data_IF_709434887164
#
_entry.id   IF_709434887164
#
_cell.length_a   1.000
_cell.length_b   1.000
_cell.length_c   1.000
_cell.angle_alpha   90.00
_cell.angle_beta   90.00
_cell.angle_gamma   90.00
#
_symmetry.space_group_name_H-M   'P 1'
#
loop_
_entity.id
_entity.type
_entity.pdbx_description
1 polymer ?
#
# COMPACT_ATOMS: atom_id res chain seq x y z
N UNK A 1 8.54 -15.95 35.57
CA UNK A 1 8.19 -15.90 34.45
C UNK A 1 9.04 -14.13 34.13
N UNK A 2 10.25 -14.69 33.25
CA UNK A 2 10.91 -13.20 32.66
C UNK A 2 9.26 -12.18 31.92
N UNK A 3 9.57 -10.65 32.88
CA UNK A 3 8.55 -9.63 32.34
C UNK A 3 9.32 -9.73 30.96
N UNK A 4 8.03 -9.74 30.18
CA UNK A 4 7.88 -9.27 28.62
C UNK A 4 8.62 -7.89 28.47
N UNK A 5 9.64 -7.92 27.56
CA UNK A 5 10.01 -6.48 27.70
C UNK A 5 9.41 -5.50 26.92
N UNK A 6 8.77 -5.09 27.47
CA UNK A 6 8.26 -3.34 26.60
C UNK A 6 8.59 -2.29 25.95
N UNK A 7 8.27 -2.46 24.78
CA UNK A 7 9.23 -1.31 23.79
C UNK A 7 8.41 -0.10 23.47
N UNK A 8 9.10 1.00 23.64
CA UNK A 8 8.16 2.19 23.09
C UNK A 8 8.49 2.47 21.58
N UNK A 9 7.46 2.21 20.54
CA UNK A 9 8.01 2.20 19.23
C UNK A 9 6.92 3.82 18.70
N UNK A 10 7.46 4.59 17.50
CA UNK A 10 7.00 5.40 16.76
C UNK A 10 6.82 4.85 15.73
N UNK A 11 5.80 4.98 14.71
CA UNK A 11 5.41 4.23 13.92
C UNK A 11 5.20 5.72 12.91
N UNK A 12 6.13 6.31 12.08
CA UNK A 12 5.95 7.52 11.02
C UNK A 12 4.87 7.31 9.58
N UNK A 13 3.96 7.62 9.41
CA UNK A 13 3.42 7.23 8.45
C UNK A 13 2.37 9.07 7.69
N UNK A 14 2.49 9.30 6.59
CA UNK A 14 1.51 10.13 6.27
C UNK A 14 1.41 10.28 4.76
N UNK A 15 0.49 11.42 4.15
CA UNK A 15 0.06 11.72 3.33
C UNK A 15 -0.96 10.44 2.48
N UNK A 16 -0.77 9.80 2.37
CA UNK A 16 -1.86 9.15 1.28
C UNK A 16 -2.26 7.43 2.62
N UNK A 17 -3.43 6.62 2.29
CA UNK A 17 -3.93 5.50 2.57
C UNK A 17 -2.79 4.40 2.40
N UNK A 18 -2.29 4.71 1.24
CA UNK A 18 -1.13 3.57 0.99
C UNK A 18 -0.26 3.47 1.93
N UNK A 19 0.07 4.53 2.86
CA UNK A 19 1.16 4.71 3.70
C UNK A 19 0.36 4.66 5.70
N UNK A 20 -0.49 4.63 5.67
CA UNK A 20 -1.70 5.21 6.61
C UNK A 20 -1.72 3.42 7.07
N UNK A 21 -2.67 2.70 6.53
CA UNK A 21 -3.32 1.34 6.84
C UNK A 21 -2.26 0.36 6.95
N UNK A 22 -1.17 0.34 6.12
CA UNK A 22 -0.22 -0.88 6.51
C UNK A 22 0.32 -0.17 8.27
N UNK A 23 0.70 0.92 8.45
CA UNK A 23 1.34 1.55 9.83
C UNK A 23 0.22 1.33 10.56
N UNK A 24 -0.97 1.20 10.79
CA UNK A 24 -2.14 0.79 11.55
C UNK A 24 -2.74 -0.74 11.73
N UNK A 25 -1.99 -1.74 10.22
CA UNK A 25 -1.76 -2.79 10.96
C UNK A 25 -0.60 -3.05 11.59
N UNK A 26 0.43 -2.84 11.61
CA UNK A 26 1.53 -2.55 12.60
C UNK A 26 1.57 -2.57 13.65
N UNK A 27 0.73 -1.19 14.05
CA UNK A 27 0.36 -0.44 15.02
C UNK A 27 -0.54 -1.53 16.41
N UNK A 28 -1.61 -1.97 15.47
CA UNK A 28 -2.59 -2.70 16.16
C UNK A 28 -1.84 -3.83 16.90
N UNK A 29 -1.00 -4.70 15.76
CA UNK A 29 0.01 -6.20 16.29
C UNK A 29 0.94 -5.46 17.37
N UNK A 30 1.47 -4.46 17.43
CA UNK A 30 2.49 -4.13 18.24
C UNK A 30 1.77 -3.78 19.58
N UNK A 31 0.62 -3.35 19.57
CA UNK A 31 0.00 -3.06 21.23
C UNK A 31 -0.79 -4.39 21.40
N UNK A 32 -0.58 -5.09 21.03
CA UNK A 32 -1.87 -6.20 21.14
C UNK A 32 -0.58 -7.12 21.47
N UNK A 33 0.92 -7.11 21.56
CA UNK A 33 2.19 -7.60 21.65
C UNK A 33 2.46 -6.93 22.73
N UNK A 34 1.52 -5.77 23.69
CA UNK A 34 1.80 -5.29 24.52
C UNK A 34 2.64 -4.14 24.98
N UNK A 35 2.94 -3.50 23.68
CA UNK A 35 3.93 -2.55 23.53
C UNK A 35 3.23 -1.58 23.69
N UNK A 36 3.90 -0.01 24.24
CA UNK A 36 3.77 1.85 23.87
C UNK A 36 3.82 1.63 22.33
N UNK A 37 2.84 2.22 21.73
CA UNK A 37 2.65 2.69 20.19
C UNK A 37 2.11 3.99 20.13
N UNK A 38 2.79 4.88 19.31
CA UNK A 38 2.80 6.10 18.76
C UNK A 38 2.70 6.67 17.30
N UNK A 39 1.49 6.89 16.47
CA UNK A 39 1.64 7.36 15.05
C UNK A 39 1.61 8.96 14.90
N UNK A 40 2.92 8.68 13.92
CA UNK A 40 3.24 10.01 14.31
C UNK A 40 3.09 10.36 12.39
N UNK A 41 2.30 11.74 12.24
CA UNK A 41 1.57 11.95 10.99
C UNK A 41 2.30 13.28 11.23
N UNK A 42 1.83 14.16 9.40
CA UNK A 42 1.80 15.33 8.92
C UNK A 42 0.39 16.14 9.19
N UNK A 43 -0.48 15.77 9.90
CA UNK A 43 -1.77 16.13 10.43
C UNK A 43 -2.35 17.10 9.10
N UNK A 44 -2.97 15.98 8.26
CA UNK A 44 -3.67 16.21 7.15
C UNK A 44 -4.70 15.62 7.38
N UNK A 45 -5.99 16.09 6.99
CA UNK A 45 -7.19 15.59 7.56
C UNK A 45 -7.43 13.81 7.08
N UNK A 46 -6.66 13.29 6.30
CA UNK A 46 -7.16 12.01 6.16
C UNK A 46 -6.70 11.53 7.37
N UNK A 47 -5.20 11.65 7.86
CA UNK A 47 -4.42 10.96 8.60
C UNK A 47 -5.16 11.30 10.14
N UNK A 48 -5.84 12.97 10.09
CA UNK A 48 -6.48 12.58 11.41
C UNK A 48 -7.77 11.84 11.60
N UNK A 49 -8.25 12.15 10.32
CA UNK A 49 -9.94 10.89 10.16
C UNK A 49 -9.67 9.66 10.77
N UNK A 50 -8.23 8.80 9.80
CA UNK A 50 -8.10 7.40 9.98
C UNK A 50 -7.62 7.31 11.81
N UNK A 51 -6.42 8.22 11.92
CA UNK A 51 -5.82 7.65 12.42
C UNK A 51 -6.98 8.15 14.11
N UNK A 52 -7.84 8.43 14.35
CA UNK A 52 -8.66 9.12 15.05
C UNK A 52 -9.68 7.97 15.59
N UNK A 53 -9.87 7.09 14.27
CA UNK A 53 -10.54 5.79 14.48
C UNK A 53 -10.28 4.46 15.36
N UNK A 54 -8.68 4.68 15.51
CA UNK A 54 -8.55 3.71 15.74
C UNK A 54 -7.33 3.81 17.51
N UNK A 55 -8.05 4.74 18.31
CA UNK A 55 -8.22 4.90 19.05
C UNK A 55 -6.10 4.64 19.72
N UNK A 56 -5.43 5.10 18.98
CA UNK A 56 -3.80 5.65 19.47
C UNK A 56 -3.33 6.74 19.80
N UNK A 57 -2.08 6.64 20.60
CA UNK A 57 -1.89 8.24 20.59
C UNK A 57 -0.93 8.54 19.96
N UNK A 58 -1.41 9.97 18.83
CA UNK A 58 -0.71 10.25 17.94
C UNK A 58 -0.18 11.58 18.11
N UNK A 59 0.73 11.74 17.28
CA UNK A 59 1.69 13.30 17.27
C UNK A 59 1.77 13.59 15.79
N UNK A 60 1.57 15.04 15.74
CA UNK A 60 1.21 15.45 14.66
C UNK A 60 2.40 16.80 14.03
N UNK A 61 3.13 16.78 13.12
CA UNK A 61 4.34 17.58 12.59
C UNK A 61 3.54 18.31 11.64
N UNK A 62 2.99 19.37 11.43
CA UNK A 62 2.73 20.42 10.21
C UNK A 62 3.49 20.59 9.27
N UNK A 63 3.79 19.83 8.00
CA UNK A 63 3.98 20.35 6.82
C UNK A 63 4.51 21.92 6.84
N UNK A 64 4.34 22.60 6.95
CA UNK A 64 4.72 24.31 6.87
C UNK A 64 5.27 24.56 5.42
N UNK A 65 4.98 23.55 4.38
CA UNK A 65 6.05 23.97 3.37
C UNK A 65 5.36 24.32 2.13
N UNK A 66 4.35 24.37 2.29
CA UNK A 66 3.37 24.63 0.89
C UNK A 66 3.45 26.03 1.21
N UNK A 67 3.92 26.35 -0.50
CA UNK A 67 3.77 28.15 -0.73
C UNK A 67 4.97 29.28 -0.66
N UNK A 68 6.15 28.32 0.30
CA UNK A 68 7.37 29.43 0.73
C UNK A 68 8.82 29.22 -0.29
N UNK A 69 9.15 29.94 -0.20
CA UNK A 69 10.26 30.25 -1.17
C UNK A 69 11.35 29.10 -0.51
N UNK A 70 12.73 29.01 -1.49
CA UNK A 70 13.27 28.14 -1.57
C UNK A 70 14.23 28.04 -0.18
N UNK A 71 14.45 29.52 0.55
CA UNK A 71 15.05 30.10 1.62
C UNK A 71 14.32 29.51 3.17
N UNK A 72 13.52 29.96 2.77
CA UNK A 72 12.04 29.95 3.89
C UNK A 72 12.22 28.38 4.31
N UNK A 73 11.88 27.20 3.25
CA UNK A 73 11.64 26.10 3.09
C UNK A 73 12.46 25.61 3.99
N UNK A 74 14.11 26.17 3.87
CA UNK A 74 15.36 25.59 4.44
C UNK A 74 15.28 25.93 6.04
N UNK A 75 14.63 26.78 6.00
CA UNK A 75 15.06 27.44 7.85
C UNK A 75 13.54 26.39 8.92
N UNK A 76 12.34 26.55 8.03
CA UNK A 76 11.35 25.94 8.52
C UNK A 76 12.27 24.54 8.65
N UNK A 77 12.39 23.81 7.95
CA UNK A 77 12.76 22.40 8.20
C UNK A 77 14.03 22.46 9.07
N UNK A 78 14.45 22.88 9.38
CA UNK A 78 15.40 23.01 10.22
C UNK A 78 15.04 23.49 11.77
N UNK A 79 14.14 24.12 12.04
CA UNK A 79 13.28 24.39 12.98
C UNK A 79 12.50 22.99 13.25
N UNK A 80 11.99 22.56 12.34
CA UNK A 80 11.18 21.49 12.13
C UNK A 80 12.13 20.16 12.96
N UNK A 81 13.30 19.64 12.12
CA UNK A 81 14.08 19.04 12.85
C UNK A 81 14.17 18.96 14.24
N UNK A 82 14.15 20.34 14.87
CA UNK A 82 14.87 20.76 16.06
C UNK A 82 13.59 20.10 16.88
N UNK A 83 12.19 20.53 16.60
CA UNK A 83 11.10 20.02 17.61
C UNK A 83 11.03 18.79 17.69
N UNK A 84 10.99 17.99 16.52
CA UNK A 84 10.98 16.28 16.48
C UNK A 84 12.12 15.76 17.05
N UNK A 85 13.16 16.14 16.91
CA UNK A 85 14.32 15.82 17.96
C UNK A 85 14.29 16.22 19.48
N UNK A 86 13.82 16.84 19.43
CA UNK A 86 13.49 16.92 21.61
C UNK A 86 12.55 16.43 21.74
N UNK A 87 11.10 16.36 20.61
CA UNK A 87 10.53 14.87 20.95
C UNK A 87 10.60 13.79 21.23
N UNK A 88 11.30 13.46 20.37
CA UNK A 88 12.36 12.09 20.41
C UNK A 88 13.15 11.70 21.71
N UNK A 89 13.99 12.95 22.23
CA UNK A 89 14.85 12.46 23.37
C UNK A 89 13.52 12.79 24.39
N UNK A 90 12.30 13.41 24.42
CA UNK A 90 11.79 13.06 25.61
C UNK A 90 11.33 12.24 25.51
N UNK A 91 10.72 11.47 24.66
CA UNK A 91 9.93 10.20 24.49
C UNK A 91 10.66 9.37 24.39
N UNK A 92 12.22 9.25 23.98
CA UNK A 92 13.23 8.09 24.10
C UNK A 92 12.71 6.68 23.87
N UNK A 93 12.00 6.64 22.19
CA UNK A 93 11.68 5.28 22.05
C UNK A 93 12.91 4.37 21.54
N UNK A 94 12.51 3.09 22.06
CA UNK A 94 12.99 2.26 21.07
C UNK A 94 13.31 1.88 19.82
N UNK A 95 12.09 2.12 19.37
CA UNK A 95 11.67 1.93 17.57
C UNK A 95 11.65 2.83 16.59
N UNK A 96 11.66 3.78 15.79
CA UNK A 96 11.17 4.43 14.95
C UNK A 96 11.12 3.61 13.47
N UNK A 97 9.98 3.57 13.37
CA UNK A 97 9.52 2.76 12.01
C UNK A 97 8.91 3.83 11.14
N UNK A 98 9.48 4.28 10.05
CA UNK A 98 9.41 4.80 8.96
C UNK A 98 8.62 4.08 7.76
N UNK A 99 7.40 4.76 7.89
CA UNK A 99 6.49 3.80 6.65
C UNK A 99 5.79 4.62 5.22
N UNK A 100 6.91 5.83 5.39
CA UNK A 100 7.08 6.43 3.94
C UNK A 100 6.27 7.86 3.99
N UNK A 101 6.14 8.81 3.12
CA UNK A 101 5.91 9.92 3.26
C UNK A 101 6.91 10.89 3.65
N UNK A 102 6.18 12.33 4.53
CA UNK A 102 7.36 13.37 4.49
C UNK A 102 7.64 13.07 6.22
N UNK A 103 6.61 12.87 7.27
CA UNK A 103 6.78 12.23 8.47
C UNK A 103 7.97 11.38 8.49
N UNK A 104 7.67 10.29 7.57
CA UNK A 104 8.78 9.56 8.00
C UNK A 104 10.32 9.06 8.10
N UNK A 105 10.33 10.17 6.67
CA UNK A 105 11.94 11.18 6.79
C UNK A 105 12.32 12.14 7.47
N UNK A 106 11.02 12.45 8.10
CA UNK A 106 11.82 13.65 9.41
C UNK A 106 11.76 13.15 10.81
N UNK A 107 11.21 12.18 10.76
CA UNK A 107 11.08 11.04 11.75
C UNK A 107 12.82 10.31 11.94
N UNK A 108 12.92 9.71 10.87
CA UNK A 108 13.99 9.29 10.92
C UNK A 108 15.11 10.17 10.66
N UNK A 109 15.50 11.39 10.11
CA UNK A 109 16.61 11.69 9.81
C UNK A 109 16.51 12.10 11.65
N UNK A 110 15.73 12.88 12.40
CA UNK A 110 15.73 13.12 13.77
C UNK A 110 16.17 12.39 14.31
N UNK A 111 16.20 11.36 14.44
CA UNK A 111 16.61 9.93 15.12
C UNK A 111 18.24 10.17 15.45
N UNK A 112 18.31 9.96 16.84
CA UNK A 112 19.55 9.37 17.17
C UNK A 112 20.32 8.10 17.12
N UNK A 113 21.37 8.37 17.85
CA UNK A 113 22.21 6.80 17.66
C UNK A 113 21.73 5.89 18.52
N UNK A 114 21.25 6.26 19.94
CA UNK A 114 20.11 4.97 20.38
C UNK A 114 18.67 4.77 20.21
N UNK A 115 18.45 5.37 19.32
CA UNK A 115 16.80 5.15 18.74
C UNK A 115 17.40 4.02 17.52
N UNK A 116 16.55 2.86 17.56
CA UNK A 116 16.74 1.99 16.39
C UNK A 116 15.63 2.67 15.32
N UNK A 117 16.50 2.94 14.27
CA UNK A 117 15.54 3.30 13.08
C UNK A 117 15.41 1.92 11.89
N UNK A 118 14.37 1.56 11.39
CA UNK A 118 13.62 0.74 10.33
C UNK A 118 12.91 1.64 9.34
N UNK A 119 13.10 1.61 7.99
CA UNK A 119 12.36 1.87 6.76
C UNK A 119 11.57 0.80 6.24
N UNK A 120 10.35 1.00 5.96
CA UNK A 120 9.77 -0.14 4.77
C UNK A 120 9.44 0.74 3.68
N UNK A 121 10.16 0.16 2.86
CA UNK A 121 9.41 0.70 1.74
C UNK A 121 8.50 -0.59 0.92
N UNK A 122 7.57 0.43 0.90
CA UNK A 122 6.14 -0.41 0.09
C UNK A 122 6.08 -0.87 -1.35
N UNK A 123 6.69 0.08 -2.62
CA UNK A 123 6.60 0.00 -3.75
C UNK A 123 7.92 -1.00 -4.63
N UNK A 124 7.74 -1.57 -5.48
CA UNK A 124 8.61 -2.16 -6.20
C UNK A 124 10.34 -1.32 -6.79
N UNK A 125 9.87 -0.24 -6.33
CA UNK A 125 10.87 0.84 -6.68
C UNK A 125 11.54 1.52 -5.47
N UNK A 126 12.53 1.86 -4.56
CA UNK A 126 12.85 2.65 -3.69
C UNK A 126 12.31 4.17 -3.81
N UNK A 127 11.58 4.81 -3.51
CA UNK A 127 10.95 6.18 -2.95
C UNK A 127 12.49 6.76 -3.18
N UNK A 128 13.12 8.06 -3.79
CA UNK A 128 13.48 9.09 -3.42
C UNK A 128 14.00 9.33 -1.91
N UNK A 129 12.81 9.65 -1.09
CA UNK A 129 13.48 9.92 0.38
C UNK A 129 13.97 8.54 1.19
N UNK A 130 13.34 7.13 0.82
CA UNK A 130 14.11 5.81 1.37
C UNK A 130 15.38 5.56 1.12
N UNK A 131 15.73 5.82 -0.32
CA UNK A 131 17.15 6.03 -1.13
C UNK A 131 18.05 6.69 -0.44
N UNK A 132 17.66 8.24 0.20
CA UNK A 132 18.29 8.85 1.13
C UNK A 132 18.56 8.53 2.00
N UNK A 133 17.44 8.05 3.10
CA UNK A 133 17.79 7.35 4.59
C UNK A 133 18.82 6.31 4.55
N UNK A 134 18.47 5.55 3.31
CA UNK A 134 19.73 4.70 3.71
C UNK A 134 21.32 5.35 2.94
N UNK A 135 21.53 5.98 2.20
CA UNK A 135 22.71 6.89 1.66
C UNK A 135 23.27 7.12 3.11
N UNK A 136 22.62 8.35 3.70
CA UNK A 136 22.67 9.24 5.05
C UNK A 136 22.95 7.80 6.17
N UNK A 137 22.81 6.50 5.88
CA UNK A 137 22.74 5.73 6.88
C UNK A 137 22.17 5.59 8.29
N UNK A 138 20.67 6.48 7.97
CA UNK A 138 19.61 7.19 8.71
C UNK A 138 18.89 5.79 9.26
N UNK A 139 18.95 4.60 8.84
CA UNK A 139 18.49 3.42 9.03
C UNK A 139 19.17 2.29 9.44
N UNK A 140 18.95 1.48 10.45
CA UNK A 140 19.87 0.51 11.36
C UNK A 140 19.27 -0.90 9.74
N UNK A 141 18.05 -0.95 9.45
CA UNK A 141 17.36 -1.73 8.79
C UNK A 141 16.87 -1.32 7.73
N UNK A 142 16.30 -2.37 6.51
CA UNK A 142 15.20 -1.69 5.82
C UNK A 142 14.38 -2.96 5.20
N UNK A 143 12.84 -2.82 5.10
CA UNK A 143 11.83 -4.33 4.85
C UNK A 143 11.67 -3.31 3.49
N UNK A 144 11.49 -4.63 2.56
CA UNK A 144 10.63 -4.42 1.58
C UNK A 144 9.42 -4.90 1.23
N UNK A 145 8.56 -4.35 0.78
CA UNK A 145 7.24 -4.65 0.55
C UNK A 145 6.97 -5.21 -0.45
N UNK A 146 7.75 -4.88 -1.68
CA UNK A 146 7.43 -5.87 -3.01
C UNK A 146 8.93 -6.31 -3.53
N UNK A 147 9.46 -7.23 -3.84
CA UNK A 147 10.98 -7.95 -3.85
C UNK A 147 11.86 -6.60 -4.48
N UNK A 148 12.55 -6.86 -4.10
CA UNK A 148 13.96 -5.85 -5.06
C UNK A 148 13.96 -4.98 -5.04
N UNK A 149 13.20 -4.24 -3.85
CA UNK A 149 12.53 -2.58 -4.17
C UNK A 149 14.32 -1.99 -4.08
N UNK A 150 15.02 -1.77 -3.34
CA UNK A 150 16.23 -1.63 -3.62
C UNK A 150 17.46 -2.41 -4.44
N UNK A 151 17.25 -3.00 -4.64
CA UNK A 151 18.58 -4.17 -5.60
C UNK A 151 18.90 -3.30 -6.46
N UNK A 152 18.85 -2.77 -7.07
CA UNK A 152 19.65 -2.19 -8.00
C UNK A 152 20.45 -0.53 -7.64
N UNK A 153 20.15 0.12 -6.75
CA UNK A 153 20.21 0.93 -5.86
C UNK A 153 21.60 0.49 -4.81
N UNK A 154 21.38 -0.72 -4.52
CA UNK A 154 22.27 -1.15 -3.02
C UNK A 154 23.55 -1.73 -3.72
N UNK A 155 22.85 -2.59 -4.74
CA UNK A 155 24.18 -3.20 -5.22
C UNK A 155 25.11 -1.90 -6.19
N UNK A 156 25.13 -0.67 -6.08
CA UNK A 156 25.48 0.11 -6.36
C UNK A 156 26.86 0.51 -5.32
N UNK A 157 25.48 0.40 -4.04
CA UNK A 157 26.49 1.09 -3.03
C UNK A 157 27.18 0.37 -2.14
N UNK A 158 27.33 -0.82 -2.33
CA UNK A 158 28.13 -1.96 -1.35
C UNK A 158 27.82 -1.94 0.25
N UNK A 159 26.97 -2.53 0.71
CA UNK A 159 27.46 -2.72 1.92
C UNK A 159 26.31 -1.96 2.93
N UNK A 160 25.18 -1.38 2.52
CA UNK A 160 24.05 -0.88 3.85
C UNK A 160 22.95 -1.24 3.17
N UNK A 161 22.00 -1.05 4.04
CA UNK A 161 21.79 -1.22 5.38
C UNK A 161 22.27 -3.14 5.83
N UNK A 162 22.81 -3.10 6.69
CA UNK A 162 23.19 -4.93 7.47
C UNK A 162 22.19 -5.80 6.93
N UNK A 163 20.95 -5.34 7.34
CA UNK A 163 19.61 -6.05 7.04
C UNK A 163 18.47 -5.20 6.35
N UNK A 164 18.80 -5.86 5.24
CA UNK A 164 17.93 -5.35 4.38
C UNK A 164 17.01 -6.99 3.76
N UNK A 165 15.14 -6.75 3.97
CA UNK A 165 15.06 -8.02 3.54
C UNK A 165 13.41 -7.81 3.29
N UNK A 166 12.94 -8.55 2.54
CA UNK A 166 11.50 -8.88 1.76
C UNK A 166 10.83 -9.55 2.65
N UNK A 167 10.00 -8.80 3.71
CA UNK A 167 8.51 -9.08 3.95
C UNK A 167 7.56 -8.97 3.20
N UNK A 168 7.22 -8.20 2.57
CA UNK A 168 5.39 -7.92 2.24
C UNK A 168 5.25 -6.77 3.05
N UNK A 169 4.10 -6.37 2.30
CA UNK A 169 3.53 -5.21 2.77
C UNK A 169 1.85 -5.26 3.74
N UNK A 170 2.02 -4.96 5.07
CA UNK A 170 1.31 -5.29 6.18
C UNK A 170 -0.31 -5.16 5.72
N UNK A 171 -0.95 -6.19 5.60
CA UNK A 171 -2.70 -5.56 4.77
C UNK A 171 -3.94 -6.12 6.02
N UNK A 172 -4.64 -5.06 5.79
CA UNK A 172 -5.58 -4.75 6.95
C UNK A 172 -6.05 -5.76 7.22
N UNK A 173 -6.47 -6.07 8.85
CA UNK A 173 -6.88 -7.93 8.82
C UNK A 173 -8.84 -7.86 8.02
N UNK A 174 -9.35 -6.86 8.16
CA UNK A 174 -10.42 -6.95 7.30
C UNK A 174 -10.33 -7.61 5.89
N UNK A 175 -9.23 -7.20 5.35
CA UNK A 175 -9.06 -7.62 4.35
C UNK A 175 -8.63 -9.47 4.02
N UNK A 176 -7.33 -9.91 4.82
CA UNK A 176 -7.12 -10.38 5.50
C UNK A 176 -8.07 -11.94 6.10
N UNK A 177 -9.33 -11.24 6.84
CA UNK A 177 -10.53 -12.56 7.21
C UNK A 177 -11.37 -12.78 6.24
N UNK A 178 -11.14 -12.17 4.80
CA UNK A 178 -11.87 -12.77 3.45
C UNK A 178 -11.43 -14.19 3.32
N UNK A 179 -12.06 -15.10 3.60
CA UNK A 179 -12.36 -16.53 3.29
C UNK A 179 -12.16 -16.44 2.13
N UNK A 180 -11.52 -16.12 1.03
CA UNK A 180 -11.75 -16.68 -0.39
C UNK A 180 -11.39 -18.31 -0.31
N UNK A 181 -12.02 -18.77 0.45
CA UNK A 181 -12.11 -20.09 -0.47
C UNK A 181 -12.76 -20.07 -1.99
N UNK A 182 -11.90 -20.72 -2.39
CA UNK A 182 -11.31 -20.97 -4.12
C UNK A 182 -13.30 -20.92 -4.85
N UNK A 183 -13.74 -20.04 -5.01
CA UNK A 183 -15.63 -20.25 -4.95
C UNK A 183 -14.93 -20.62 -6.16
N UNK A 184 -15.72 -22.02 -6.38
CA UNK A 184 -16.00 -22.48 -7.89
C UNK A 184 -16.25 -21.74 -8.66
N UNK A 185 -15.51 -21.29 -9.39
CA UNK A 185 -15.12 -21.00 -11.06
C UNK A 185 -17.09 -20.96 -11.52
N UNK A 186 -17.56 -19.49 -11.94
CA UNK A 186 -19.07 -20.02 -12.31
C UNK A 186 -19.77 -20.75 -12.78
N UNK A 187 -20.18 -21.80 -12.27
CA UNK A 187 -21.01 -22.70 -13.28
C UNK A 187 -21.45 -21.70 -14.31
N UNK A 188 -21.29 -22.08 -15.32
CA UNK A 188 -22.01 -21.43 -16.74
C UNK A 188 -23.28 -20.66 -16.81
N UNK A 189 -24.40 -20.37 -15.66
CA UNK A 189 -25.12 -20.04 -14.97
C UNK A 189 -24.70 -18.80 -14.28
N UNK A 190 -23.55 -18.27 -14.20
CA UNK A 190 -23.24 -17.02 -13.36
C UNK A 190 -22.49 -16.21 -13.81
N UNK A 191 -23.55 -14.89 -13.42
CA UNK A 191 -22.16 -14.10 -14.28
C UNK A 191 -21.07 -13.19 -13.52
N UNK A 192 -19.73 -13.19 -14.21
CA UNK A 192 -18.72 -12.81 -13.87
C UNK A 192 -18.93 -11.19 -12.64
N UNK A 193 -18.54 -11.08 -11.79
CA UNK A 193 -18.43 -10.18 -11.11
C UNK A 193 -16.58 -9.27 -11.07
N UNK A 194 -17.06 -8.10 -11.13
CA UNK A 194 -15.99 -7.16 -11.76
C UNK A 194 -16.00 -5.95 -10.45
N UNK A 195 -15.34 -5.91 -9.82
CA UNK A 195 -14.74 -4.80 -9.00
C UNK A 195 -13.80 -3.82 -9.78
N UNK A 196 -14.08 -2.53 -9.46
CA UNK A 196 -13.62 -1.35 -10.84
C UNK A 196 -13.15 -0.31 -9.47
N UNK A 197 -11.55 0.23 -9.53
CA UNK A 197 -11.41 0.96 -8.37
C UNK A 197 -10.26 1.93 -9.17
N UNK A 198 -10.38 2.90 -9.43
CA UNK A 198 -9.27 4.12 -9.32
C UNK A 198 -8.03 4.52 -8.45
N UNK A 199 -8.66 4.28 -7.08
CA UNK A 199 -7.75 4.52 -5.97
C UNK A 199 -8.74 5.91 -5.17
N UNK A 200 -8.54 6.27 -3.63
CA UNK A 200 -9.24 7.36 -3.08
C UNK A 200 -9.48 9.08 -4.19
N UNK A 201 -8.91 8.86 -5.26
CA UNK A 201 -9.38 9.91 -6.37
C UNK A 201 -10.13 9.72 -7.35
N UNK A 202 -10.52 8.56 -7.51
CA UNK A 202 -10.80 7.69 -9.03
C UNK A 202 -9.21 7.69 -10.02
N UNK A 203 -9.73 7.22 -10.84
CA UNK A 203 -9.22 7.04 -12.13
C UNK A 203 -9.88 7.59 -13.77
N UNK A 204 -9.74 8.21 -14.11
CA UNK A 204 -11.18 9.29 -15.29
C UNK A 204 -10.37 8.06 -16.29
N UNK A 205 -9.64 7.66 -16.97
CA UNK A 205 -9.27 6.74 -17.75
C UNK A 205 -10.01 5.51 -17.76
N UNK A 206 -10.11 4.80 -16.76
CA UNK A 206 -10.59 3.54 -16.29
C UNK A 206 -12.15 4.21 -16.12
N UNK A 207 -12.45 5.02 -15.47
CA UNK A 207 -13.97 5.50 -15.23
C UNK A 207 -14.67 5.45 -16.61
N UNK A 208 -14.28 6.34 -17.57
CA UNK A 208 -14.41 6.41 -19.06
C UNK A 208 -14.57 5.35 -20.16
N UNK A 209 -13.52 4.43 -20.03
CA UNK A 209 -13.33 3.26 -20.65
C UNK A 209 -14.37 1.62 -20.23
N UNK A 210 -14.09 1.46 -18.80
CA UNK A 210 -15.18 0.28 -17.93
C UNK A 210 -16.71 0.36 -18.72
N UNK A 211 -17.23 0.99 -18.68
CA UNK A 211 -18.81 0.60 -19.00
C UNK A 211 -18.66 0.61 -20.25
N UNK A 212 -18.66 1.71 -21.20
CA UNK A 212 -18.23 1.20 -22.38
C UNK A 212 -17.90 -0.37 -22.87
N UNK A 213 -16.47 -0.44 -22.01
CA UNK A 213 -15.80 -2.21 -22.64
C UNK A 213 -17.05 -3.09 -21.98
N UNK A 214 -17.90 -3.18 -20.93
CA UNK A 214 -18.56 -3.92 -20.31
C UNK A 214 -20.26 -4.33 -21.10
N UNK A 215 -20.16 -3.09 -21.87
CA UNK A 215 -21.31 -2.47 -22.67
C UNK A 215 -21.02 -3.68 -23.90
N UNK A 216 -20.20 -3.51 -24.43
CA UNK A 216 -19.19 -4.08 -25.79
C UNK A 216 -19.69 -6.15 -25.28
N UNK A 217 -19.09 -6.29 -24.18
CA UNK A 217 -19.46 -7.37 -23.70
C UNK A 217 -21.15 -8.30 -23.60
N UNK A 218 -21.95 -7.27 -23.15
CA UNK A 218 -22.84 -7.48 -22.56
C UNK A 218 -23.91 -8.46 -23.12
N UNK A 219 -23.92 -8.53 -24.03
CA UNK A 219 -24.73 -9.79 -25.22
C UNK A 219 -24.05 -11.04 -24.94
N UNK A 220 -22.43 -11.18 -24.62
CA UNK A 220 -21.87 -12.54 -24.51
C UNK A 220 -21.32 -13.03 -23.54
N UNK A 221 -20.76 -12.28 -22.34
CA UNK A 221 -20.84 -12.16 -21.32
C UNK A 221 -21.45 -11.03 -20.23
N UNK A 222 -22.75 -11.40 -20.12
CA UNK A 222 -23.23 -10.02 -18.94
C UNK A 222 -22.51 -10.56 -17.44
N UNK A 223 -22.45 -9.49 -16.85
CA UNK A 223 -21.52 -9.25 -15.63
C UNK A 223 -22.19 -8.20 -14.84
N UNK A 224 -22.10 -8.76 -13.67
CA UNK A 224 -22.54 -7.80 -11.94
C UNK A 224 -21.28 -6.70 -12.14
N UNK A 225 -21.34 -5.45 -11.16
CA UNK A 225 -20.47 -4.59 -11.17
C UNK A 225 -20.69 -4.09 -10.23
N UNK A 226 -18.97 -3.51 -9.15
CA UNK A 226 -19.25 -2.86 -8.22
C UNK A 226 -17.94 -1.90 -9.07
N UNK A 227 -18.21 -0.65 -9.00
CA UNK A 227 -17.73 0.21 -9.61
C UNK A 227 -17.51 2.01 -8.72
N UNK A 228 -16.22 2.13 -8.34
CA UNK A 228 -15.71 3.20 -7.34
C UNK A 228 -15.22 4.01 -7.75
N UNK A 229 -15.46 5.36 -8.56
CA UNK A 229 -15.85 6.35 -9.39
C UNK A 229 -14.73 7.54 -8.62
N UNK A 230 -14.31 7.66 -7.67
CA UNK A 230 -14.26 8.77 -7.29
C UNK A 230 -15.20 10.27 -7.36
N UNK A 231 -15.18 11.06 -6.69
CA UNK A 231 -16.11 12.05 -6.29
C UNK A 231 -16.41 12.35 -7.92
N UNK A 232 -15.33 13.15 -8.69
CA UNK A 232 -16.03 13.83 -9.97
C UNK A 232 -16.38 13.39 -11.24
N UNK A 233 -16.73 11.82 -11.02
CA UNK A 233 -17.35 11.16 -12.66
C UNK A 233 -18.29 10.09 -11.96
N UNK A 234 -18.47 10.48 -10.72
CA UNK A 234 -19.45 9.52 -10.09
C UNK A 234 -20.78 9.70 -10.99
N UNK A 235 -21.20 11.00 -11.62
CA UNK A 235 -22.81 10.99 -12.29
C UNK A 235 -22.23 10.29 -13.61
N UNK A 236 -21.36 10.93 -14.41
CA UNK A 236 -20.76 10.63 -15.50
C UNK A 236 -20.66 8.90 -15.97
N UNK A 237 -20.34 8.27 -14.84
CA UNK A 237 -20.43 6.80 -14.92
C UNK A 237 -21.37 6.57 -14.47
N UNK A 238 -22.47 7.13 -13.77
CA UNK A 238 -23.68 6.02 -13.30
C UNK A 238 -24.40 6.20 -14.87
N UNK A 239 -24.93 7.27 -15.04
CA UNK A 239 -25.88 7.65 -16.24
C UNK A 239 -24.88 6.80 -17.34
N UNK A 240 -24.03 6.37 -18.00
CA UNK A 240 -23.38 5.28 -18.75
C UNK A 240 -24.27 3.80 -18.41
N UNK A 241 -23.66 3.53 -16.93
CA UNK A 241 -24.28 2.36 -16.70
C UNK A 241 -26.42 2.28 -17.10
N UNK A 242 -27.02 3.02 -16.17
CA UNK A 242 -28.03 2.92 -16.80
C UNK A 242 -28.56 3.20 -18.42
N UNK A 243 -28.03 3.80 -19.12
CA UNK A 243 -27.69 4.09 -20.68
C UNK A 243 -28.02 2.61 -21.29
N UNK A 244 -27.20 2.27 -20.49
CA UNK A 244 -26.21 0.74 -21.64
C UNK A 244 -27.62 -0.51 -20.85
N UNK A 245 -28.04 -0.10 -20.02
CA UNK A 245 -28.93 -1.06 -19.27
C UNK A 245 -28.14 -2.45 -18.29
N UNK A 246 -27.06 -2.06 -17.81
CA UNK A 246 -25.89 -2.70 -17.07
C UNK A 246 -26.23 -2.50 -15.90
N UNK A 247 -25.92 -3.69 -15.31
CA UNK A 247 -26.53 -3.92 -13.61
C UNK A 247 -25.33 -3.28 -12.98
N UNK A 248 -25.47 -2.33 -12.06
CA UNK A 248 -24.13 -1.51 -11.83
C UNK A 248 -24.00 -1.55 -10.16
N UNK A 249 -23.51 -1.06 -9.41
CA UNK A 249 -23.69 -0.50 -8.20
C UNK A 249 -22.28 0.19 -8.18
N UNK A 250 -22.40 1.88 -8.58
CA UNK A 250 -21.59 2.93 -8.87
C UNK A 250 -21.65 3.51 -7.21
N UNK A 251 -20.30 3.97 -6.98
CA UNK A 251 -19.90 4.50 -5.43
C UNK A 251 -18.84 5.42 -6.23
N UNK A 252 -19.06 6.76 -5.26
CA UNK A 252 -17.99 8.04 -5.64
C UNK A 252 -16.93 7.61 -4.19
N UNK A 253 -16.78 6.59 -3.40
CA UNK A 253 -16.59 5.89 -2.39
C UNK A 253 -16.69 4.88 -1.72
N UNK A 254 -15.64 3.79 -1.87
CA UNK A 254 -16.38 2.46 -0.68
C UNK A 254 -15.93 2.71 0.33
N UNK A 255 -16.76 2.32 1.42
CA UNK A 255 -16.33 2.51 2.55
C UNK A 255 -16.23 0.74 3.28
N UNK A 256 -16.73 0.20 2.43
CA UNK A 256 -16.58 -1.56 2.54
C UNK A 256 -15.43 -2.30 1.66
N UNK A 257 -14.90 -1.76 1.13
CA UNK A 257 -13.65 -2.29 0.41
C UNK A 257 -13.88 -4.02 0.14
N UNK A 258 -13.59 -4.21 1.70
CA UNK A 258 -13.50 -5.43 2.24
C UNK A 258 -14.62 -6.60 1.26
N UNK A 259 -15.86 -5.91 1.52
CA UNK A 259 -17.01 -6.63 0.55
C UNK A 259 -16.72 -6.51 -0.99
N UNK A 260 -16.57 -6.01 -1.67
CA UNK A 260 -16.74 -5.58 -2.78
C UNK A 260 -14.92 -6.64 -3.27
N UNK A 261 -14.10 -6.44 -2.44
CA UNK A 261 -12.85 -7.66 -2.65
C UNK A 261 -13.46 -8.70 -2.55
N UNK A 262 -14.33 -9.58 -1.61
CA UNK A 262 -14.62 -10.92 -1.27
C UNK A 262 -15.92 -11.16 -2.22
N UNK A 263 -16.43 -9.86 -3.01
CA UNK A 263 -17.39 -10.22 -3.51
C UNK A 263 -17.31 -10.62 -5.44
N UNK A 264 -15.84 -9.83 -5.43
CA UNK A 264 -15.19 -9.81 -6.76
C UNK A 264 -14.71 -11.30 -7.38
N UNK A 265 -14.86 -11.28 -8.42
CA UNK A 265 -13.89 -12.63 -9.14
C UNK A 265 -12.74 -11.82 -9.75
N UNK A 266 -12.90 -10.81 -10.81
CA UNK A 266 -11.93 -10.15 -10.98
C UNK A 266 -12.02 -8.39 -10.33
N UNK A 267 -10.49 -8.02 -10.58
CA UNK A 267 -10.09 -6.23 -10.14
C UNK A 267 -9.85 -5.79 -11.00
N UNK A 268 -10.50 -4.27 -11.73
CA UNK A 268 -10.13 -3.94 -12.58
C UNK A 268 -9.41 -2.38 -12.09
N UNK A 269 -7.94 -2.11 -11.82
CA UNK A 269 -7.75 -0.76 -11.26
C UNK A 269 -6.41 -0.50 -11.63
N UNK A 270 -6.11 0.96 -10.76
CA UNK A 270 -4.70 1.61 -10.67
C UNK A 270 -3.88 0.30 -9.45
N UNK A 271 -2.46 0.22 -10.29
CA UNK A 271 -1.37 -0.40 -9.52
C UNK A 271 -1.04 0.31 -8.26
N UNK A 272 -1.35 0.55 -7.40
CA UNK A 272 -0.80 1.18 -6.11
C UNK A 272 -0.32 -0.29 -5.50
N UNK A 273 0.72 -0.02 -4.58
CA UNK A 273 1.60 -1.12 -3.60
C UNK A 273 0.45 -2.10 -2.53
N UNK A 274 -0.32 -0.48 -2.26
CA UNK A 274 -1.30 -2.07 -1.72
C UNK A 274 -2.60 -2.34 -2.05
N UNK A 275 -2.94 -2.07 -3.62
CA UNK A 275 -3.31 -2.65 -3.99
C UNK A 275 -3.24 -4.57 -4.42
N UNK A 276 -1.76 -4.07 -4.91
CA UNK A 276 -1.19 -5.21 -5.13
C UNK A 276 -1.01 -6.35 -4.27
N UNK A 277 -0.66 -5.71 -2.98
CA UNK A 277 -0.34 -6.65 -1.94
C UNK A 277 -1.69 -7.20 -1.39
N UNK A 278 -3.12 -6.35 -1.60
CA UNK A 278 -4.03 -7.35 -1.14
C UNK A 278 -5.13 -7.79 -2.14
N UNK A 279 -4.67 -7.75 -3.05
CA UNK A 279 -4.66 -8.68 -4.09
C UNK A 279 -4.45 -10.03 -4.17
N UNK A 280 -2.98 -10.19 -3.63
CA UNK A 280 -1.94 -11.17 -3.32
C UNK A 280 -2.02 -11.72 -2.21
N UNK A 281 -2.64 -11.40 -1.25
CA UNK A 281 -3.25 -12.01 0.19
C UNK A 281 -4.45 -12.82 -0.24
N UNK A 282 -5.47 -12.50 -0.85
CA UNK A 282 -6.62 -13.06 -0.88
C UNK A 282 -6.53 -13.93 -2.39
N UNK A 283 -5.51 -13.65 -3.58
CA UNK A 283 -5.50 -13.97 -4.61
C UNK A 283 -6.71 -13.99 -5.17
N UNK A 284 -7.18 -12.59 -5.68
CA UNK A 284 -7.96 -11.95 -6.55
C UNK A 284 -7.03 -11.59 -8.05
N UNK A 285 -7.33 -12.25 -8.79
CA UNK A 285 -7.16 -11.75 -10.40
C UNK A 285 -8.06 -10.60 -10.87
N UNK A 286 -6.64 -9.48 -10.98
CA UNK A 286 -6.58 -8.15 -11.96
C UNK A 286 -5.71 -8.04 -13.35
N UNK A 287 -6.65 -6.88 -13.30
CA UNK A 287 -6.23 -5.83 -14.80
C UNK A 287 -5.95 -4.67 -14.55
N UNK A 288 -4.69 -4.46 -14.11
CA UNK A 288 -3.73 -3.64 -13.97
C UNK A 288 -3.97 -2.17 -14.73
N UNK A 289 -3.72 -1.04 -14.80
CA UNK A 289 -4.01 0.10 -15.50
C UNK A 289 -3.09 0.87 -14.35
N UNK A 290 -1.56 0.83 -14.27
CA UNK A 290 -0.78 1.89 -13.81
C UNK A 290 -0.84 3.27 -14.18
N UNK A 291 -0.79 3.80 -12.76
CA UNK A 291 -1.00 5.47 -12.87
C UNK A 291 0.22 6.33 -14.22
N UNK A 292 -0.03 6.39 -15.07
CA UNK A 292 1.22 7.28 -15.74
C UNK A 292 2.26 8.13 -15.26
N UNK A 293 1.62 8.91 -14.66
CA UNK A 293 2.04 9.88 -13.96
C UNK A 293 3.01 9.97 -12.44
N UNK A 294 3.24 8.20 -12.15
CA UNK A 294 3.44 7.85 -10.86
C UNK A 294 5.08 8.13 -10.71
N UNK A 295 5.10 8.78 -9.76
CA UNK A 295 7.02 8.92 -9.38
C UNK A 295 7.66 7.94 -9.31
N UNK A 296 8.62 8.23 -10.73
CA UNK A 296 9.88 7.07 -11.12
C UNK A 296 8.96 5.32 -11.88
N UNK A 297 7.74 5.91 -12.77
CA UNK A 297 7.08 4.85 -12.87
C UNK A 297 6.62 3.81 -11.55
N UNK A 298 6.44 3.74 -10.41
CA UNK A 298 6.52 2.88 -9.30
C UNK A 298 5.20 1.69 -9.79
N UNK A 299 3.88 2.41 -10.36
CA UNK A 299 3.04 1.81 -10.60
C UNK A 299 2.69 0.86 -11.63
N UNK A 300 3.93 0.94 -12.23
CA UNK A 300 4.11 0.12 -13.97
C UNK A 300 4.99 -1.73 -12.74
N UNK A 301 5.67 -1.08 -12.47
CA UNK A 301 6.63 -2.04 -11.60
C UNK A 301 5.92 -2.69 -10.77
N UNK A 302 5.18 -2.24 -9.77
CA UNK A 302 4.22 -2.81 -9.12
C UNK A 302 3.21 -3.66 -10.02
N UNK A 303 2.75 -3.37 -11.03
CA UNK A 303 2.03 -4.17 -11.31
C UNK A 303 2.71 -5.13 -12.36
N UNK A 304 4.12 -5.22 -13.16
CA UNK A 304 4.85 -6.14 -13.08
C UNK A 304 5.13 -7.49 -12.22
N UNK A 305 5.21 -7.48 -10.67
CA UNK A 305 5.81 -7.53 -9.80
C UNK A 305 4.13 -9.02 -9.89
N UNK A 306 3.12 -8.46 -10.03
CA UNK A 306 1.92 -9.88 -9.93
C UNK A 306 1.76 -10.53 -11.72
N UNK A 307 2.24 -9.48 -12.91
CA UNK A 307 1.98 -9.63 -14.20
C UNK A 307 3.01 -11.09 -14.55
N UNK A 308 4.04 -10.64 -13.91
CA UNK A 308 5.23 -12.05 -14.18
C UNK A 308 4.79 -13.27 -13.40
N UNK A 309 3.88 -13.22 -12.15
CA UNK A 309 3.63 -14.10 -11.83
C UNK A 309 2.54 -14.79 -12.33
N UNK A 310 1.66 -14.21 -13.12
CA UNK A 310 0.69 -14.61 -13.95
C UNK A 310 -0.77 -14.52 -13.10
N UNK A 311 -0.61 -13.75 -11.74
CA UNK A 311 -1.62 -13.12 -11.19
C UNK A 311 -2.46 -11.85 -11.89
N UNK A 312 -1.89 -11.04 -12.68
CA UNK A 312 -2.72 -9.60 -13.49
C UNK A 312 -1.86 -9.68 -14.79
N UNK A 313 -3.41 -9.08 -15.56
CA UNK A 313 -2.58 -8.51 -16.79
C UNK A 313 -2.78 -6.88 -16.88
N UNK A 314 -1.58 -6.50 -17.53
CA UNK A 314 -1.32 -4.91 -17.78
C UNK A 314 -1.86 -4.26 -19.38
N UNK A 315 -2.86 -3.14 -18.53
CA UNK A 315 -3.39 -2.47 -19.67
C UNK A 315 -2.82 -1.40 -19.53
N UNK A 316 -1.11 -0.21 -20.49
CA UNK A 316 -0.48 0.85 -20.22
C UNK A 316 -2.06 2.16 -20.16
N UNK A 317 -1.90 2.84 -19.57
CA UNK A 317 -2.74 4.04 -19.37
C UNK A 317 -3.61 4.46 -20.97
N UNK A 318 -2.14 4.67 -21.56
CA UNK A 318 -2.36 5.29 -23.18
C UNK A 318 -3.13 4.28 -24.05
N UNK A 319 -2.55 2.98 -24.03
CA UNK A 319 -3.11 1.76 -24.51
C UNK A 319 -4.72 1.66 -24.01
N UNK A 320 -5.30 2.39 -23.19
CA UNK A 320 -6.27 1.98 -22.36
C UNK A 320 -7.04 2.32 -23.71
N UNK A 321 -8.77 1.44 -23.95
CA UNK A 321 -9.53 1.53 -24.90
C UNK A 321 -10.39 0.57 -24.35
N UNK A 322 -12.09 1.11 -24.56
CA UNK A 322 -13.00 0.13 -24.32
C UNK A 322 -12.82 -1.15 -25.33
N UNK A 323 -12.20 -1.65 -26.34
CA UNK A 323 -12.16 -2.66 -26.97
C UNK A 323 -10.63 -3.62 -26.67
N UNK A 324 -9.58 -3.05 -26.10
CA UNK A 324 -8.57 -3.81 -25.96
C UNK A 324 -9.37 -4.01 -24.66
N UNK A 325 -10.19 -3.28 -23.36
CA UNK A 325 -10.22 -3.77 -22.01
C UNK A 325 -11.41 -4.84 -22.21
N UNK A 326 -12.44 -4.88 -23.15
CA UNK A 326 -13.14 -5.75 -23.05
C UNK A 326 -12.58 -7.00 -24.15
N UNK A 327 -11.63 -7.13 -24.33
CA UNK A 327 -10.78 -8.19 -25.51
C UNK A 327 -10.15 -8.96 -24.18
N UNK A 328 -9.36 -8.15 -23.06
CA UNK A 328 -9.20 -8.64 -21.74
C UNK A 328 -9.66 -9.56 -21.05
N UNK A 329 -11.21 -9.09 -20.94
CA UNK A 329 -11.90 -9.36 -19.89
C UNK A 329 -12.35 -10.65 -20.87
N UNK A 330 -12.72 -10.70 -21.48
CA UNK A 330 -13.29 -11.94 -22.45
C UNK A 330 -12.29 -13.22 -22.13
N UNK A 331 -10.98 -12.42 -22.84
CA UNK A 331 -10.34 -13.65 -23.01
C UNK A 331 -9.87 -14.56 -21.30
N UNK A 332 -9.85 -13.83 -20.03
CA UNK A 332 -10.25 -14.11 -18.54
C UNK A 332 -11.40 -15.37 -18.07
N UNK A 333 -12.33 -14.71 -18.95
CA UNK A 333 -13.45 -15.79 -18.32
C UNK A 333 -13.92 -16.49 -19.70
N UNK A 334 -13.33 -16.62 -20.79
CA UNK A 334 -13.88 -17.76 -21.73
C UNK A 334 -12.69 -18.67 -21.88
N UNK A 335 -11.43 -18.47 -21.50
CA UNK A 335 -10.58 -19.29 -21.38
C UNK A 335 -10.73 -20.40 -20.87
N UNK A 336 -10.98 -21.31 -20.74
CA UNK A 336 -10.77 -22.47 -19.42
C UNK A 336 -9.82 -22.17 -18.60
N UNK A 337 -9.90 -22.40 -17.40
CA UNK A 337 -9.06 -22.42 -15.96
C UNK A 337 -8.14 -20.90 -16.69
N UNK A 338 -7.91 -20.09 -16.71
CA UNK A 338 -7.26 -18.84 -16.91
C UNK A 338 -7.85 -18.13 -15.85
N UNK A 339 -9.10 -17.89 -15.40
CA UNK A 339 -9.08 -17.32 -13.99
C UNK A 339 -8.61 -17.80 -12.55
N UNK A 340 -9.01 -19.38 -12.53
CA UNK A 340 -8.37 -20.30 -11.40
C UNK A 340 -6.92 -19.70 -11.78
N UNK A 341 -5.89 -20.47 -12.64
CA UNK A 341 -4.72 -20.20 -12.71
C UNK A 341 -4.22 -18.77 -12.49
N UNK A 342 -5.47 -17.32 -12.64
CA UNK A 342 -4.67 -16.23 -12.73
C UNK A 342 -4.73 -16.33 -10.73
N UNK A 343 -5.97 -16.59 -10.33
CA UNK A 343 -6.50 -16.62 -8.52
C UNK A 343 -4.55 -17.27 -8.33
N UNK A 344 -4.86 -18.72 -8.22
CA UNK A 344 -3.35 -19.63 -7.99
C UNK A 344 -2.16 -18.42 -8.08
N UNK A 345 -2.25 -17.89 -9.21
CA UNK A 345 -0.54 -17.26 -8.93
C UNK A 345 -0.75 -15.51 -8.56
N UNK A 346 -2.05 -15.11 -8.29
CA UNK A 346 -1.77 -13.92 -7.64
C UNK A 346 -1.53 -13.97 -5.87
N UNK A 347 -2.40 -14.90 -5.23
CA UNK A 347 -2.12 -15.32 -4.21
C UNK A 347 -0.52 -15.52 -3.78
N UNK A 348 -0.18 -14.73 -2.32
CA UNK A 348 1.18 -14.79 -1.93
C UNK A 348 0.91 -14.96 -0.38
N UNK A 349 1.14 -16.08 0.38
CA UNK A 349 1.38 -16.06 1.86
C UNK A 349 2.32 -15.15 2.01
N UNK A 350 3.35 -14.35 1.42
CA UNK A 350 3.60 -13.64 2.25
C UNK A 350 3.10 -12.23 2.71
N UNK A 351 2.21 -11.48 1.69
CA UNK A 351 1.61 -10.64 1.99
C UNK A 351 0.54 -11.34 3.40
N UNK A 352 0.15 -12.17 3.26
CA UNK A 352 -0.73 -12.76 4.69
C UNK A 352 -0.17 -12.51 6.07
N UNK A 353 1.21 -13.26 6.07
CA UNK A 353 2.25 -12.81 7.34
C UNK A 353 2.93 -11.98 7.16
N UNK A 354 2.50 -10.34 6.53
CA UNK A 354 3.93 -9.73 6.10
C UNK A 354 3.50 -9.11 7.74
N UNK A 355 2.67 -8.39 8.39
CA UNK A 355 2.63 -7.76 9.79
C UNK A 355 2.89 -8.78 11.04
N UNK A 356 3.15 -9.87 10.85
CA UNK A 356 3.60 -10.44 11.86
C UNK A 356 5.13 -10.93 11.50
N UNK A 357 5.36 -11.09 10.49
CA UNK A 357 7.10 -11.35 9.86
C UNK A 357 7.54 -9.75 10.07
N UNK A 358 7.33 -8.52 9.88
CA UNK A 358 7.74 -7.39 9.97
C UNK A 358 8.14 -7.38 11.86
N UNK A 359 6.84 -7.31 12.32
CA UNK A 359 6.59 -7.27 13.67
C UNK A 359 8.23 -7.83 14.38
N UNK A 360 8.47 -9.45 14.04
CA UNK A 360 9.24 -10.08 14.44
C UNK A 360 10.54 -9.88 14.09
N UNK A 361 10.80 -9.30 13.15
CA UNK A 361 11.82 -8.46 12.25
C UNK A 361 12.46 -7.30 13.22
N UNK A 362 10.80 -6.65 13.59
CA UNK A 362 11.35 -4.87 14.37
C UNK A 362 11.94 -5.61 15.86
N UNK A 363 11.69 -6.53 16.46
CA UNK A 363 11.97 -7.10 17.85
C UNK A 363 13.39 -7.74 17.32
N UNK A 364 13.93 -8.42 16.80
CA UNK A 364 15.25 -8.65 16.35
C UNK A 364 16.08 -7.65 16.49
N UNK A 365 15.97 -6.36 15.33
CA UNK A 365 16.46 -5.26 14.88
C UNK A 365 16.74 -4.49 16.00
N UNK A 366 15.60 -4.00 16.90
CA UNK A 366 15.49 -3.27 18.56
C UNK A 366 16.85 -3.96 19.27
N UNK A 367 16.48 -5.41 19.31
CA UNK A 367 17.56 -6.27 20.50
C UNK A 367 18.85 -6.03 19.78
N UNK A 368 19.23 -5.89 18.64
CA UNK A 368 20.79 -6.19 18.04
C UNK A 368 21.39 -4.90 18.29
N UNK A 369 20.54 -3.62 17.88
CA UNK A 369 20.85 -2.85 18.02
C UNK A 369 21.24 -1.91 19.81
N UNK A 370 20.46 -2.56 20.18
CA UNK A 370 20.70 -2.07 22.25
C UNK A 370 22.03 -2.92 22.06
N UNK A 371 22.17 -4.14 21.68
CA UNK A 371 23.35 -4.98 21.95
C UNK A 371 24.58 -4.31 21.85
N UNK A 372 24.67 -3.56 20.31
CA UNK A 372 25.87 -2.88 19.98
C UNK A 372 26.29 -1.52 20.20
N UNK A 373 24.82 -1.18 21.14
CA UNK A 373 25.19 -0.10 21.73
C UNK A 373 25.67 -0.25 23.35
N UNK A 374 25.48 -1.04 24.13
CA UNK A 374 26.18 -1.82 25.04
C UNK A 374 27.13 -2.04 25.46
N UNK A 375 27.54 -2.53 23.94
CA UNK A 375 29.07 -3.50 23.69
C UNK A 375 29.82 -2.72 22.93
N UNK A 376 29.78 -1.41 22.23
CA UNK A 376 30.52 -0.97 21.13
C UNK A 376 31.74 -1.32 21.05
N UNK A 377 32.42 -1.72 19.92
CA UNK A 377 33.89 -2.47 19.25
C UNK A 377 34.72 -1.73 19.86
#
# INVERSE_FOLDING_TARGET
MAKEKKYKIIIAAGGTGGHIFPAIALAKKFRVDGHKVILAGTGNELEKKIFSEHDFETEYFESRLKGSSTIKKFFLSLRKNKEIKSYLEKNNPDLILGMGGYASSEFCLAAQKKNCVIIHEQNSIAGRTNRFLIINRSANAAIEGLPDSFTSFIKFLMSYPDDLVYLGNPVRDEILNIQKTLRPFPDKLKKPRIFIMGGSQGARSINMAVPEAINLLSQDLPMEVIHDTGENDFDVVNEKYIDFGIDAEVASFNTNIEKAYEWADLLIGRAGAMTVSETSAIGLPSILIPFPYALDNHQLFNAQFLEKKGGALIIKDKDLNPKVLATRIHSIFKEPGKLEGMSDAAFDKKFVDATVNIVNFCYKTIEKHQFRNNYPN
#
